data_IF_262570918187
#
_entry.id   IF_262570918187
#
_cell.length_a   1.000
_cell.length_b   1.000
_cell.length_c   1.000
_cell.angle_alpha   90.00
_cell.angle_beta   90.00
_cell.angle_gamma   90.00
#
_symmetry.space_group_name_H-M   'P 1'
#
loop_
_entity.id
_entity.type
_entity.pdbx_description
1 polymer ?
#
# COMPACT_ATOMS: atom_id res chain seq x y z
N UNK A 1 8.83 20.72 64.23
CA UNK A 1 9.67 19.99 63.92
C UNK A 1 9.38 18.77 63.58
N UNK A 2 9.39 18.01 62.64
CA UNK A 2 8.70 16.62 62.15
C UNK A 2 9.72 15.74 63.19
N UNK A 3 9.21 14.75 63.69
CA UNK A 3 9.82 13.70 64.59
C UNK A 3 11.12 12.93 64.11
N UNK A 4 12.47 12.77 64.56
CA UNK A 4 13.78 12.03 63.78
C UNK A 4 12.91 10.46 63.69
N UNK A 5 11.78 9.77 63.85
CA UNK A 5 11.59 8.83 64.06
C UNK A 5 10.20 8.58 62.77
N UNK A 6 10.17 9.78 62.11
CA UNK A 6 8.97 9.04 60.75
C UNK A 6 9.23 9.46 59.24
N UNK A 7 10.53 10.29 59.30
CA UNK A 7 11.47 10.89 58.45
C UNK A 7 11.97 9.22 57.55
N UNK A 8 12.17 7.77 57.97
CA UNK A 8 12.47 6.49 57.39
C UNK A 8 11.41 6.38 56.74
N UNK A 9 9.98 6.27 57.38
CA UNK A 9 8.94 6.09 56.94
C UNK A 9 8.60 6.57 55.39
N UNK A 10 8.66 8.07 55.68
CA UNK A 10 8.08 9.30 54.12
C UNK A 10 9.36 8.79 53.26
N UNK A 11 10.36 8.54 53.76
CA UNK A 11 11.53 8.45 52.29
C UNK A 11 11.40 7.18 51.66
N UNK A 12 10.74 5.94 52.69
CA UNK A 12 10.19 4.77 51.96
C UNK A 12 9.30 4.92 51.20
N UNK A 13 8.13 5.69 51.59
CA UNK A 13 6.63 6.03 50.51
C UNK A 13 7.72 6.66 49.22
N UNK A 14 8.65 7.39 49.54
CA UNK A 14 9.03 8.28 48.28
C UNK A 14 9.74 7.30 47.64
N UNK A 15 10.64 6.56 48.07
CA UNK A 15 11.37 5.61 46.97
C UNK A 15 10.60 4.72 46.54
N UNK A 16 9.28 4.19 47.18
CA UNK A 16 8.37 3.42 46.22
C UNK A 16 7.48 4.00 45.50
N UNK A 17 7.22 5.55 45.32
CA UNK A 17 6.85 6.12 44.62
C UNK A 17 7.60 6.54 43.34
N UNK A 18 8.67 6.56 43.39
CA UNK A 18 9.56 6.90 42.54
C UNK A 18 10.07 5.61 41.85
N UNK A 19 10.05 4.67 42.42
CA UNK A 19 9.93 3.31 41.55
C UNK A 19 8.88 2.79 40.48
N UNK A 20 7.80 3.17 40.78
CA UNK A 20 6.30 2.91 40.38
C UNK A 20 6.15 3.87 39.41
N UNK A 21 6.52 5.02 39.21
CA UNK A 21 6.98 6.46 38.26
C UNK A 21 8.02 5.67 37.22
N UNK A 22 9.27 5.44 37.54
CA UNK A 22 9.98 4.59 36.57
C UNK A 22 9.17 3.48 35.63
N UNK A 23 8.93 2.83 36.63
CA UNK A 23 8.09 1.59 35.83
C UNK A 23 7.20 1.77 35.04
N UNK A 24 6.08 2.91 35.61
CA UNK A 24 5.37 3.18 34.74
C UNK A 24 5.94 4.07 33.13
N UNK A 25 6.65 4.59 33.46
CA UNK A 25 6.90 5.37 32.64
C UNK A 25 8.18 4.35 30.93
N UNK A 26 8.77 3.42 31.84
CA UNK A 26 8.92 1.97 30.92
C UNK A 26 7.66 1.42 30.39
N UNK A 27 6.60 1.02 30.72
CA UNK A 27 5.12 0.52 30.29
C UNK A 27 5.08 1.35 28.99
N UNK A 28 4.82 2.85 29.37
CA UNK A 28 4.31 4.07 28.21
C UNK A 28 5.00 4.06 26.71
N UNK A 29 6.99 3.84 27.28
CA UNK A 29 7.26 3.73 26.38
C UNK A 29 6.89 2.47 24.96
N UNK A 30 6.81 1.22 25.98
CA UNK A 30 6.84 0.20 24.89
C UNK A 30 5.73 0.24 24.66
N UNK A 31 4.16 0.77 25.09
CA UNK A 31 3.12 0.73 24.48
C UNK A 31 3.14 1.63 23.30
N UNK A 32 3.88 2.78 23.63
CA UNK A 32 4.03 3.39 22.60
C UNK A 32 4.45 3.09 20.91
N UNK A 33 5.77 2.30 21.62
CA UNK A 33 6.47 1.59 20.86
C UNK A 33 5.78 0.83 19.76
N UNK A 34 5.01 0.06 20.43
CA UNK A 34 3.58 -1.17 20.38
C UNK A 34 2.45 -0.47 18.93
N UNK A 35 2.26 0.78 19.62
CA UNK A 35 1.63 1.40 18.88
C UNK A 35 1.73 1.89 17.53
N UNK A 36 2.66 2.05 17.40
CA UNK A 36 3.79 3.57 16.52
C UNK A 36 4.32 2.02 15.18
N UNK A 37 4.68 0.64 15.88
CA UNK A 37 4.30 -0.45 14.92
C UNK A 37 3.38 -1.09 14.72
N UNK A 38 2.00 -1.08 15.28
CA UNK A 38 0.80 -1.23 14.50
C UNK A 38 0.24 -0.68 13.68
N UNK A 39 0.86 0.72 13.63
CA UNK A 39 0.47 1.57 12.85
C UNK A 39 1.42 1.24 11.82
N UNK A 40 2.59 1.28 11.94
CA UNK A 40 3.38 1.23 10.60
C UNK A 40 3.07 -0.45 9.57
N UNK A 41 2.72 -1.43 10.46
CA UNK A 41 2.25 -2.59 9.94
C UNK A 41 1.02 -2.38 9.36
N UNK A 42 -0.21 -1.53 9.57
CA UNK A 42 -1.12 -1.12 8.88
C UNK A 42 -1.21 -0.44 7.87
N UNK A 43 -0.22 0.62 7.55
CA UNK A 43 0.44 1.17 6.37
C UNK A 43 0.88 0.45 5.20
N UNK A 44 1.61 -0.25 6.15
CA UNK A 44 2.25 -1.63 5.34
C UNK A 44 1.14 -2.23 4.45
N UNK A 45 0.44 -3.17 5.14
CA UNK A 45 -1.08 -4.01 4.64
C UNK A 45 -1.81 -2.68 3.61
N UNK A 46 -2.06 -1.26 3.88
CA UNK A 46 -2.89 -0.62 2.96
C UNK A 46 -1.50 -0.12 1.90
N UNK A 47 -0.41 -0.11 1.91
CA UNK A 47 0.02 0.13 0.52
C UNK A 47 -0.23 -1.17 -0.50
N UNK A 48 0.12 -2.44 0.21
CA UNK A 48 -0.09 -3.57 -0.57
C UNK A 48 -1.61 -3.43 -1.28
N UNK A 49 -2.57 -3.23 -1.00
CA UNK A 49 -3.91 -2.77 -1.20
C UNK A 49 -3.74 -1.79 -2.45
N UNK A 50 -3.52 -0.58 -1.90
CA UNK A 50 -3.41 0.51 -3.15
C UNK A 50 -2.12 0.02 -3.99
N UNK A 51 -1.25 -0.76 -4.02
CA UNK A 51 -0.38 -1.42 -5.10
C UNK A 51 -1.28 -2.81 -6.02
N UNK A 52 -2.18 -3.41 -5.42
CA UNK A 52 -3.04 -4.02 -6.17
C UNK A 52 -3.82 -3.14 -7.11
N UNK A 53 -4.87 -2.44 -6.36
CA UNK A 53 -5.48 -1.44 -6.79
C UNK A 53 -4.81 -0.73 -7.94
N UNK A 54 -3.92 -0.26 -7.85
CA UNK A 54 -3.29 0.59 -9.05
C UNK A 54 -2.71 -0.60 -9.89
N UNK A 55 -2.48 -1.96 -10.13
CA UNK A 55 -2.56 -3.12 -11.04
C UNK A 55 -3.73 -2.82 -11.60
N UNK A 56 -5.15 -3.05 -11.14
CA UNK A 56 -6.08 -3.48 -11.86
C UNK A 56 -6.20 -1.84 -12.87
N UNK A 57 -5.98 -0.83 -12.56
CA UNK A 57 -6.28 0.55 -12.83
C UNK A 57 -4.92 0.54 -14.23
N UNK A 58 -4.43 -0.35 -14.17
CA UNK A 58 -3.38 -0.03 -15.44
C UNK A 58 -3.53 -1.11 -16.41
N UNK A 59 -4.22 -2.49 -15.68
CA UNK A 59 -4.70 -3.38 -16.62
C UNK A 59 -5.93 -2.57 -17.59
N UNK A 60 -6.87 -1.73 -16.81
CA UNK A 60 -8.19 -1.28 -17.74
C UNK A 60 -7.82 0.07 -18.76
N UNK A 61 -6.31 0.49 -18.14
CA UNK A 61 -6.14 1.69 -18.78
C UNK A 61 -5.77 2.07 -20.18
N UNK A 62 -4.76 0.52 -20.72
CA UNK A 62 -4.52 0.21 -21.68
C UNK A 62 -5.22 -0.28 -22.81
N UNK A 63 -6.24 -1.16 -21.99
CA UNK A 63 -7.27 -1.47 -23.43
C UNK A 63 -8.21 -0.16 -23.71
N UNK A 64 -8.48 0.59 -22.78
CA UNK A 64 -8.90 2.08 -22.91
C UNK A 64 -8.12 3.33 -24.07
N UNK A 65 -6.82 2.82 -23.61
CA UNK A 65 -6.02 3.54 -24.79
C UNK A 65 -5.80 3.02 -26.24
N UNK A 66 -6.16 1.80 -26.26
CA UNK A 66 -5.93 0.55 -27.25
C UNK A 66 -7.11 1.80 -28.10
N UNK A 67 -8.42 1.49 -27.49
CA UNK A 67 -9.60 1.70 -27.86
C UNK A 67 -9.93 3.47 -28.26
N UNK A 68 -9.13 3.94 -27.33
CA UNK A 68 -9.02 5.77 -27.77
C UNK A 68 -8.23 5.63 -29.13
N UNK A 69 -7.11 4.82 -29.46
CA UNK A 69 -6.40 5.80 -30.63
C UNK A 69 -7.14 5.23 -31.92
N UNK A 70 -7.77 3.17 -31.13
CA UNK A 70 -8.72 3.09 -32.85
C UNK A 70 -10.19 4.18 -32.54
N UNK A 71 -10.71 4.21 -31.60
CA UNK A 71 -11.98 5.10 -31.65
C UNK A 71 -11.38 6.97 -32.51
N UNK A 72 -10.85 7.28 -32.54
CA UNK A 72 -10.54 8.14 -33.44
C UNK A 72 -9.82 8.16 -34.67
N UNK A 73 -9.52 6.56 -34.96
CA UNK A 73 -9.30 6.77 -36.68
C UNK A 73 -9.78 5.68 -37.17
N UNK A 74 -11.17 5.38 -36.90
CA UNK A 74 -12.03 4.50 -38.03
C UNK A 74 -12.58 5.70 -38.84
N UNK A 75 -12.13 6.83 -39.34
CA UNK A 75 -12.80 7.85 -40.55
C UNK A 75 -11.50 7.77 -41.73
N UNK A 76 -10.50 7.86 -41.57
CA UNK A 76 -9.41 7.90 -42.61
C UNK A 76 -8.79 6.22 -42.57
N UNK A 77 -8.77 4.97 -42.92
CA UNK A 77 -8.27 4.01 -43.63
C UNK A 77 -7.93 3.09 -44.79
N UNK A 78 -7.87 3.40 -45.93
CA UNK A 78 -8.76 2.92 -47.56
C UNK A 78 -7.96 1.26 -46.96
N UNK A 79 -7.75 0.71 -46.20
CA UNK A 79 -7.38 -1.14 -46.02
C UNK A 79 -8.27 -1.72 -45.31
N UNK A 80 -9.59 -1.37 -45.98
CA UNK A 80 -10.58 -2.24 -45.54
C UNK A 80 -10.74 -2.84 -46.61
N UNK A 81 -10.31 -2.66 -48.22
CA UNK A 81 -10.59 -3.76 -49.18
C UNK A 81 -9.86 -4.87 -49.15
N UNK A 82 -8.94 -4.99 -47.95
CA UNK A 82 -7.96 -6.38 -47.75
C UNK A 82 -8.78 -7.47 -46.72
N UNK A 83 -9.04 -8.27 -46.98
CA UNK A 83 -9.89 -9.34 -46.36
C UNK A 83 -9.01 -9.65 -45.34
N UNK A 84 -7.99 -9.69 -45.13
CA UNK A 84 -7.41 -10.05 -43.48
C UNK A 84 -6.46 -8.62 -43.00
N UNK A 85 -7.71 -7.52 -43.15
CA UNK A 85 -7.65 -6.20 -42.04
C UNK A 85 -8.27 -6.87 -40.56
N UNK A 86 -9.21 -7.23 -40.87
CA UNK A 86 -9.77 -7.81 -39.61
C UNK A 86 -9.65 -8.62 -38.78
N UNK A 87 -8.93 -10.14 -39.22
CA UNK A 87 -8.17 -10.40 -38.10
C UNK A 87 -6.70 -10.26 -37.46
N UNK A 88 -6.32 -9.01 -38.61
CA UNK A 88 -4.82 -8.34 -37.66
C UNK A 88 -5.20 -7.61 -36.61
N UNK A 89 -5.89 -6.74 -36.81
CA UNK A 89 -6.65 -5.71 -35.99
C UNK A 89 -7.22 -6.65 -34.72
N UNK A 90 -7.91 -7.67 -34.78
CA UNK A 90 -8.02 -8.64 -33.54
C UNK A 90 -6.88 -9.27 -33.24
N UNK A 91 -6.06 -9.28 -33.94
CA UNK A 91 -4.65 -10.33 -33.25
C UNK A 91 -4.21 -9.19 -32.82
N UNK A 92 -3.85 -7.55 -33.08
CA UNK A 92 -2.85 -6.66 -32.33
C UNK A 92 -3.87 -6.46 -31.00
N UNK A 93 -5.23 -6.41 -30.93
CA UNK A 93 -5.90 -6.46 -29.53
C UNK A 93 -5.44 -7.56 -28.52
N UNK A 94 -5.61 -8.75 -29.42
CA UNK A 94 -5.02 -10.09 -28.28
C UNK A 94 -3.70 -9.91 -27.70
N UNK A 95 -2.53 -9.19 -29.00
CA UNK A 95 -1.16 -9.61 -28.21
C UNK A 95 -0.92 -8.26 -27.38
N UNK A 96 -1.45 -7.27 -27.34
CA UNK A 96 -1.77 -6.07 -26.98
C UNK A 96 -1.87 -6.52 -25.11
N UNK A 97 -2.84 -7.42 -25.26
CA UNK A 97 -3.67 -7.78 -23.91
C UNK A 97 -2.96 -9.05 -23.36
N UNK A 98 -2.32 -10.15 -24.13
CA UNK A 98 -0.94 -10.67 -23.12
C UNK A 98 0.12 -10.05 -22.87
N UNK A 99 0.64 -9.16 -23.97
CA UNK A 99 2.00 -8.58 -23.15
C UNK A 99 2.02 -7.86 -22.56
N UNK A 100 0.45 -7.54 -22.09
CA UNK A 100 0.42 -6.58 -21.04
C UNK A 100 0.10 -7.43 -19.72
N UNK A 101 -0.18 -8.57 -19.94
CA UNK A 101 -0.58 -9.59 -18.85
C UNK A 101 0.41 -9.95 -18.51
N UNK A 102 1.68 -10.60 -19.38
CA UNK A 102 2.71 -10.53 -19.23
C UNK A 102 4.03 -9.92 -18.33
N UNK A 103 3.81 -8.42 -18.70
CA UNK A 103 4.43 -7.18 -17.67
C UNK A 103 4.15 -7.43 -16.85
N UNK A 104 2.44 -7.39 -16.32
CA UNK A 104 1.77 -7.09 -14.65
C UNK A 104 2.03 -8.07 -14.14
N UNK A 105 2.14 -9.62 -14.35
CA UNK A 105 2.48 -10.64 -13.88
C UNK A 105 4.06 -10.67 -13.85
N UNK A 106 4.88 -9.89 -14.51
CA UNK A 106 6.39 -9.63 -14.29
C UNK A 106 6.36 -8.56 -13.02
N UNK A 107 5.77 -7.55 -13.30
CA UNK A 107 5.93 -6.68 -11.74
C UNK A 107 5.85 -7.04 -10.17
N UNK A 108 5.03 -7.98 -10.30
CA UNK A 108 4.71 -8.84 -9.38
C UNK A 108 3.42 -8.09 -8.62
N UNK A 109 2.84 -7.34 -8.93
CA UNK A 109 1.55 -6.76 -8.37
C UNK A 109 0.31 -7.37 -8.77
N UNK A 110 0.38 -8.72 -9.02
CA UNK A 110 -0.46 -10.00 -8.73
C UNK A 110 -0.52 -10.87 -7.57
#
# INVERSE_FOLDING_TARGET
>A
MIPKDIRPYFRDIYDHVKRLDQSRGGMREMLTAAMSINLILITVNQNEGIQRLAGWGAILAIPTMVFSLFGMNFRYMPELDWRYGYPVTLGLVVLSCVWLYRRLKRAGWL
#
